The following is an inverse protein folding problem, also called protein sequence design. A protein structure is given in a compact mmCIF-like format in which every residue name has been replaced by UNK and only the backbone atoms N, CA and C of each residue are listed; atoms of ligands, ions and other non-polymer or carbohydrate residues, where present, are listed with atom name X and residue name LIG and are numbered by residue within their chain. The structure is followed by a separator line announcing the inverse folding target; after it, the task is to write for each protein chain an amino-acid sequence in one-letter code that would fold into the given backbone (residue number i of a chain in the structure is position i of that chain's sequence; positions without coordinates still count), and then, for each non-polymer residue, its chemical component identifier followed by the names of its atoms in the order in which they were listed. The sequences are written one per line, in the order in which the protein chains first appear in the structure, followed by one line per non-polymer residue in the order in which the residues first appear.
data_IF_202096087590
#
_entry.id   IF_202096087590
#
_cell.length_a   1.000
_cell.length_b   1.000
_cell.length_c   1.000
_cell.angle_alpha   90.00
_cell.angle_beta   90.00
_cell.angle_gamma   90.00
#
_symmetry.space_group_name_H-M   'P 1'
#
loop_
_entity.id
_entity.type
_entity.pdbx_description
1 polymer ?
#
# COMPACT_ATOMS: atom_id res chain seq x y z
N UNK A 1 1.53 2.40 15.64
CA UNK A 1 0.75 2.71 14.61
C UNK A 1 2.17 2.96 13.66
N UNK A 2 1.47 2.22 12.66
CA UNK A 2 2.21 2.03 11.10
C UNK A 2 2.77 3.26 10.61
N UNK A 3 3.63 3.87 10.56
CA UNK A 3 4.30 4.71 9.96
C UNK A 3 4.22 4.97 8.30
N UNK A 4 4.11 5.91 7.54
CA UNK A 4 3.74 5.70 6.84
C UNK A 4 4.58 6.78 5.68
N UNK A 5 5.21 6.57 4.69
CA UNK A 5 6.45 6.94 4.27
C UNK A 5 5.82 7.20 2.48
N UNK A 6 6.00 7.93 1.67
CA UNK A 6 6.05 8.41 0.33
C UNK A 6 7.33 8.95 0.02
N UNK A 7 7.77 8.37 -1.23
CA UNK A 7 9.26 8.25 -2.04
C UNK A 7 8.31 8.86 -2.78
N UNK A 8 9.46 9.66 -3.71
CA UNK A 8 9.32 10.21 -5.12
C UNK A 8 10.62 10.16 -5.96
N UNK A 9 10.54 10.24 -6.99
CA UNK A 9 11.17 9.95 -8.11
C UNK A 9 10.87 10.74 -9.18
N UNK A 10 12.26 11.23 -9.97
CA UNK A 10 12.02 12.18 -11.56
C UNK A 10 11.34 11.65 -12.41
N UNK A 11 10.02 11.76 -12.92
CA UNK A 11 9.92 10.96 -13.84
C UNK A 11 8.99 11.83 -15.36
N UNK A 12 9.44 11.83 -16.23
CA UNK A 12 8.99 13.05 -17.37
C UNK A 12 8.79 14.03 -16.91
N UNK A 13 10.36 14.97 -16.43
CA UNK A 13 10.03 16.31 -16.10
C UNK A 13 9.81 17.09 -14.69
N UNK A 14 8.93 15.90 -14.29
CA UNK A 14 8.52 15.87 -12.70
C UNK A 14 8.64 15.16 -11.69
N UNK A 15 8.72 15.85 -10.68
CA UNK A 15 8.64 14.59 -9.03
C UNK A 15 7.51 14.37 -8.96
N UNK A 16 7.41 13.17 -8.56
CA UNK A 16 5.95 12.53 -8.48
C UNK A 16 5.99 11.55 -7.71
N UNK A 17 5.26 10.92 -6.67
CA UNK A 17 4.94 10.43 -5.39
C UNK A 17 4.75 8.29 -6.33
N UNK A 18 6.31 7.81 -6.26
CA UNK A 18 6.01 6.74 -6.94
C UNK A 18 6.09 5.22 -6.09
N UNK A 19 6.02 5.34 -4.48
CA UNK A 19 6.27 3.79 -3.82
C UNK A 19 5.89 4.70 -2.41
N UNK A 20 5.63 4.09 -1.81
CA UNK A 20 4.52 3.71 -0.54
C UNK A 20 5.23 3.34 0.74
N UNK A 21 5.59 3.35 1.24
CA UNK A 21 6.07 2.19 2.51
C UNK A 21 5.44 2.31 3.78
N UNK A 22 4.72 1.50 4.33
CA UNK A 22 4.19 1.36 5.79
C UNK A 22 5.01 0.48 6.53
N UNK A 23 5.68 0.97 7.60
CA UNK A 23 6.33 0.66 8.56
C UNK A 23 6.00 -0.06 9.67
N UNK A 24 5.97 -0.72 10.10
CA UNK A 24 5.76 -1.20 11.45
C UNK A 24 6.81 -1.82 12.40
N UNK A 25 6.73 -1.63 13.80
CA UNK A 25 7.16 -2.30 14.82
C UNK A 25 7.28 -3.15 14.76
N UNK A 26 8.21 -4.24 15.30
CA UNK A 26 8.24 -6.08 15.48
C UNK A 26 7.25 -6.18 15.85
N UNK A 27 6.20 -7.00 15.33
CA UNK A 27 4.70 -7.76 15.94
C UNK A 27 3.95 -6.93 15.86
N UNK A 28 3.97 -5.53 15.03
CA UNK A 28 2.98 -4.70 15.58
C UNK A 28 2.09 -4.97 14.09
N UNK A 29 2.39 -5.73 13.26
CA UNK A 29 1.49 -6.06 11.92
C UNK A 29 0.55 -7.30 12.40
N UNK A 30 -0.33 -7.09 12.68
CA UNK A 30 -1.68 -8.30 13.08
C UNK A 30 -2.14 -9.04 11.83
N UNK A 31 -1.09 -9.79 11.13
CA UNK A 31 -1.79 -10.99 10.50
C UNK A 31 -2.66 -11.84 11.05
N UNK A 32 -3.55 -11.78 12.23
CA UNK A 32 -4.54 -12.58 12.34
C UNK A 32 -5.82 -11.53 11.67
N UNK A 33 -5.64 -10.29 11.20
CA UNK A 33 -6.82 -9.68 10.80
C UNK A 33 -6.57 -10.26 9.01
N UNK A 34 -8.09 -9.77 8.76
CA UNK A 34 -8.38 -10.12 7.01
C UNK A 34 -8.00 -8.72 6.34
N UNK A 35 -7.97 -7.71 6.63
CA UNK A 35 -7.72 -6.74 6.25
C UNK A 35 -7.23 -5.49 7.23
N UNK A 36 -6.20 -4.26 6.92
CA UNK A 36 -6.11 -3.06 7.22
C UNK A 36 -6.68 -2.00 6.50
N UNK A 37 -6.77 -0.81 7.06
CA UNK A 37 -7.46 0.09 6.55
C UNK A 37 -6.12 1.86 6.87
N UNK A 38 -5.81 2.35 5.79
CA UNK A 38 -4.84 3.19 5.96
C UNK A 38 -5.32 4.83 5.64
N UNK A 39 -5.20 5.84 6.27
CA UNK A 39 -5.90 6.39 5.59
C UNK A 39 -4.70 7.55 5.14
N UNK A 40 -4.98 7.79 3.88
CA UNK A 40 -4.33 8.92 2.57
C UNK A 40 -4.37 10.38 3.07
N UNK A 41 -3.66 10.68 3.78
CA UNK A 41 -3.80 12.48 3.78
C UNK A 41 -2.75 12.96 3.48
N UNK A 42 -2.87 13.41 2.59
CA UNK A 42 -1.70 14.30 1.94
C UNK A 42 -1.84 15.59 2.39
N UNK A 43 -0.62 16.27 2.37
CA UNK A 43 0.76 16.37 1.87
C UNK A 43 1.32 15.09 2.26
N UNK A 44 2.29 14.80 1.88
CA UNK A 44 3.51 13.47 2.48
C UNK A 44 4.84 13.88 1.94
N UNK A 45 5.55 13.85 3.20
CA UNK A 45 6.56 14.17 3.05
C UNK A 45 7.57 13.20 1.80
N UNK A 46 7.94 14.33 1.42
CA UNK A 46 9.33 14.04 0.42
C UNK A 46 10.15 13.76 0.74
N UNK A 47 10.49 12.34 0.26
CA UNK A 47 11.62 11.34 0.82
C UNK A 47 12.21 11.02 -0.88
N UNK A 48 13.46 10.93 -0.64
CA UNK A 48 14.27 10.44 -1.83
C UNK A 48 14.01 8.76 -1.99
N UNK A 49 14.56 8.28 -3.24
CA UNK A 49 14.70 6.54 -3.50
C UNK A 49 15.67 6.58 -2.55
N UNK A 50 17.07 7.19 -2.46
CA UNK A 50 18.24 7.21 -1.61
C UNK A 50 18.01 7.43 -0.43
N UNK A 51 16.92 7.50 0.30
CA UNK A 51 16.75 7.49 1.52
C UNK A 51 15.53 6.02 2.23
N UNK A 52 15.38 5.28 1.33
CA UNK A 52 15.06 4.07 1.54
C UNK A 52 16.17 3.12 2.16
N UNK A 53 15.89 2.96 3.79
CA UNK A 53 16.42 1.86 4.29
C UNK A 53 16.72 0.71 3.86
N UNK A 54 18.22 0.36 4.22
CA UNK A 54 18.13 -1.16 3.55
C UNK A 54 18.15 -2.48 4.37
N UNK A 55 17.69 -2.15 5.64
CA UNK A 55 17.31 -3.05 6.61
C UNK A 55 16.26 -3.85 7.47
N UNK A 56 15.13 -3.17 6.34
CA UNK A 56 13.95 -4.32 7.36
C UNK A 56 12.99 -5.52 6.30
N UNK A 57 12.53 -6.40 6.89
CA UNK A 57 11.74 -7.38 5.55
C UNK A 57 10.58 -6.81 5.75
N UNK A 58 10.56 -6.91 4.16
CA UNK A 58 9.71 -5.75 3.56
C UNK A 58 8.55 -6.95 2.36
N UNK A 59 7.38 -6.94 2.28
CA UNK A 59 6.47 -7.46 1.25
C UNK A 59 6.28 -6.43 0.70
N UNK A 60 6.09 -6.77 -1.08
CA UNK A 60 5.35 -5.51 -1.69
C UNK A 60 3.69 -5.91 -1.64
N UNK A 61 2.77 -5.27 -1.38
CA UNK A 61 1.57 -5.22 -1.42
C UNK A 61 1.47 -5.21 -3.36
N UNK A 62 0.58 -6.08 -3.44
CA UNK A 62 0.18 -5.85 -5.00
C UNK A 62 -1.36 -5.09 -5.45
N UNK A 63 -2.00 -5.00 -6.50
CA UNK A 63 -2.52 -4.24 -6.80
C UNK A 63 -3.98 -4.96 -6.73
N UNK A 64 -3.73 -6.51 -6.57
CA UNK A 64 -4.53 -7.19 -6.25
C UNK A 64 -4.64 -7.56 -4.73
N UNK A 65 -3.65 -6.79 -3.84
CA UNK A 65 -4.15 -7.02 -2.43
C UNK A 65 -4.50 -5.95 -1.79
N UNK A 66 -4.98 -4.53 -2.64
CA UNK A 66 -5.45 -3.59 -2.70
C UNK A 66 -7.01 -3.50 -2.13
N UNK A 67 -7.79 -3.05 -1.90
CA UNK A 67 -9.51 -3.09 -1.21
C UNK A 67 -10.02 -1.57 -1.08
N UNK A 68 -11.06 -1.17 -1.75
CA UNK A 68 -11.39 0.16 -1.37
C UNK A 68 -12.58 0.04 -0.38
N UNK A 69 -12.94 1.18 0.60
CA UNK A 69 -14.06 0.83 1.27
C UNK A 69 -14.55 2.22 0.92
N UNK A 70 -16.42 1.99 0.40
CA UNK A 70 -17.24 3.06 -0.11
C UNK A 70 -17.55 3.63 1.39
N UNK A 71 -17.58 2.82 2.40
CA UNK A 71 -17.86 4.19 3.46
C UNK A 71 -16.52 5.05 4.02
N UNK A 72 -15.55 4.75 4.07
CA UNK A 72 -14.55 5.30 3.82
C UNK A 72 -13.41 5.57 3.11
N UNK A 73 -13.51 6.15 1.69
CA UNK A 73 -12.70 6.73 0.62
C UNK A 73 -11.69 7.96 0.93
N UNK A 74 -11.30 8.23 1.69
CA UNK A 74 -10.12 8.67 2.31
C UNK A 74 -9.07 7.76 2.46
N UNK A 75 -9.36 6.39 2.53
CA UNK A 75 -8.57 5.44 3.06
C UNK A 75 -8.49 4.44 2.26
N UNK A 76 -7.14 3.76 1.81
CA UNK A 76 -6.88 2.73 0.92
C UNK A 76 -6.91 1.19 2.32
N UNK A 77 -7.86 0.42 1.73
CA UNK A 77 -7.76 -1.07 2.39
C UNK A 77 -6.63 -2.09 1.82
N UNK A 78 -6.14 -2.90 2.33
CA UNK A 78 -4.89 -3.94 2.24
C UNK A 78 -5.21 -5.27 2.82
N UNK A 79 -5.88 -5.69 1.87
CA UNK A 79 -5.97 -7.60 2.39
C UNK A 79 -4.68 -8.28 3.04
N UNK A 80 -4.91 -8.25 4.16
CA UNK A 80 -4.17 -9.53 4.86
C UNK A 80 -4.39 -10.82 4.32
N UNK A 81 -4.89 -11.22 4.01
CA UNK A 81 -5.44 -12.18 4.01
C UNK A 81 -4.94 -12.97 2.59
N UNK A 82 -5.10 -11.89 1.32
CA UNK A 82 -4.62 -12.29 0.36
C UNK A 82 -3.36 -12.41 0.57
N UNK A 83 -2.12 -11.34 1.07
CA UNK A 83 -0.58 -11.19 1.12
C UNK A 83 -0.58 -12.90 1.76
N UNK A 84 -1.36 -13.51 3.19
CA UNK A 84 -0.67 -14.71 3.40
C UNK A 84 -0.92 -15.67 2.83
N UNK A 85 -2.00 -15.84 1.68
CA UNK A 85 -2.30 -16.79 1.21
C UNK A 85 -1.17 -16.95 0.11
N UNK A 86 -0.35 -15.96 -0.50
CA UNK A 86 0.57 -15.62 -1.66
C UNK A 86 2.11 -16.22 -0.84
N UNK A 87 1.83 -16.29 0.36
CA UNK A 87 3.09 -16.59 0.78
C UNK A 87 3.21 -17.74 2.07
N UNK A 88 2.07 -18.74 1.92
CA UNK A 88 1.62 -19.41 2.55
C UNK A 88 2.74 -20.98 2.15
N UNK A 89 3.38 -20.72 1.20
CA UNK A 89 4.39 -22.12 1.06
C UNK A 89 5.86 -21.22 2.41
N UNK A 90 5.55 -19.98 2.33
CA UNK A 90 6.61 -19.68 3.33
C UNK A 90 7.09 -20.20 4.53
N UNK A 91 8.19 -20.79 5.28
CA UNK A 91 8.11 -20.99 6.70
C UNK A 91 7.23 -20.08 7.84
N UNK A 92 6.17 -20.56 8.98
CA UNK A 92 5.31 -20.07 9.51
C UNK A 92 5.70 -19.06 10.18
N UNK A 93 7.04 -18.66 10.29
CA UNK A 93 7.42 -17.18 11.18
C UNK A 93 8.13 -15.90 10.20
N UNK A 94 7.79 -16.44 8.79
CA UNK A 94 8.93 -15.35 8.01
C UNK A 94 7.98 -14.09 7.99
N UNK A 95 6.40 -14.53 7.63
CA UNK A 95 5.33 -13.16 8.05
C UNK A 95 5.12 -12.36 9.55
N UNK A 96 5.43 -13.43 10.40
CA UNK A 96 5.97 -12.54 11.59
C UNK A 96 7.33 -11.82 11.82
N UNK A 97 8.59 -11.61 11.37
CA UNK A 97 9.22 -10.84 10.80
C UNK A 97 8.73 -9.60 10.09
N UNK A 98 8.28 -9.73 9.00
CA UNK A 98 7.99 -8.53 8.51
C UNK A 98 7.53 -7.08 9.10
N UNK A 99 8.10 -6.24 8.66
CA UNK A 99 8.32 -4.97 9.06
C UNK A 99 7.80 -3.80 8.07
N UNK A 100 7.31 -3.82 7.00
CA UNK A 100 7.37 -3.18 5.66
C UNK A 100 6.65 -3.65 4.84
N UNK A 101 5.24 -2.79 4.37
CA UNK A 101 4.44 -2.71 3.30
C UNK A 101 4.76 -1.99 2.16
N UNK A 102 5.39 -2.45 0.79
CA UNK A 102 5.77 -1.42 0.07
C UNK A 102 4.70 -1.60 -0.98
N UNK A 103 3.99 0.11 -1.70
CA UNK A 103 2.90 -0.34 -2.43
C UNK A 103 3.24 0.61 -3.18
N UNK A 104 2.70 0.35 -4.55
CA UNK A 104 3.48 1.28 -5.89
C UNK A 104 2.11 2.42 -5.55
N UNK A 105 2.53 3.91 -5.97
CA UNK A 105 1.92 5.21 -6.06
C UNK A 105 0.49 4.77 -7.10
N UNK A 106 0.97 4.51 -8.12
CA UNK A 106 0.23 4.06 -9.25
C UNK A 106 -0.79 2.67 -9.30
N UNK A 107 -0.56 2.42 -8.15
CA UNK A 107 -1.62 0.70 -8.42
C UNK A 107 -2.57 1.38 -7.09
N UNK A 108 -2.51 2.30 -6.04
CA UNK A 108 -3.71 3.23 -5.21
C UNK A 108 -3.78 3.95 -6.21
N UNK A 109 -3.42 4.67 -6.90
CA UNK A 109 -4.18 5.76 -7.64
C UNK A 109 -4.95 4.68 -8.91
N UNK A 110 -4.76 3.49 -9.13
CA UNK A 110 -5.63 2.83 -10.35
C UNK A 110 -6.84 2.33 -9.48
N UNK A 111 -6.81 2.24 -8.04
CA UNK A 111 -7.69 1.25 -7.86
C UNK A 111 -8.99 2.21 -6.50
N UNK A 112 -8.14 3.49 -6.59
CA UNK A 112 -9.54 4.55 -5.69
C UNK A 112 -9.91 5.46 -7.55
N UNK A 113 -9.66 5.36 -8.42
CA UNK A 113 -9.81 6.07 -9.69
C UNK A 113 -10.64 4.82 -10.38
N UNK A 114 -10.80 3.14 -10.41
CA UNK A 114 -11.51 2.50 -10.27
C UNK A 114 -13.09 2.51 -9.82
N UNK A 115 -12.72 3.16 -8.79
CA UNK A 115 -14.04 3.84 -7.99
C UNK A 115 -14.96 4.95 -8.78
N UNK A 116 -14.36 5.86 -9.23
CA UNK A 116 -14.35 7.05 -9.79
C UNK A 116 -15.00 6.78 -11.37
N UNK A 117 -15.12 5.62 -11.67
CA UNK A 117 -15.43 4.83 -13.16
C UNK A 117 -17.06 4.36 -12.96
N UNK A 118 -17.21 3.92 -11.59
CA UNK A 118 -18.62 3.68 -11.34
C UNK A 118 -19.24 5.03 -11.07
N UNK A 119 -18.86 5.99 -10.95
CA UNK A 119 -19.61 6.93 -10.90
C UNK A 119 -20.04 7.99 -11.77
N UNK A 120 -19.28 7.30 -12.94
CA UNK A 120 -19.87 7.83 -14.49
C UNK A 120 -20.63 6.52 -15.31
N UNK A 121 -21.75 6.97 -15.21
CA UNK A 121 -22.02 6.00 -16.27
C UNK A 121 -21.59 6.83 -17.41
N UNK A 122 -21.56 5.08 -18.38
CA UNK A 122 -20.17 5.32 -19.29
C UNK A 122 -21.88 5.57 -20.74
N UNK A 123 -21.91 6.62 -21.04
CA UNK A 123 -23.23 7.68 -22.02
C UNK A 123 -22.54 6.37 -23.45
N UNK A 124 -23.62 5.03 -23.19
CA UNK A 124 -23.53 4.70 -24.45
C UNK A 124 -24.29 5.60 -25.58
N UNK A 125 -23.11 6.08 -26.78
CA UNK A 125 -23.58 6.93 -27.63
C UNK A 125 -23.83 5.23 -28.79
#
# INVERSE_FOLDING_TARGET
MAKLTVFYDFHEERIQPFLMALRFRPQELDWSKTSMYIPLTAPFQQLKMEEIPDLEAGITVLLDDLVVNPLHPQCIGISLSRIKQRHMALPPDTLQSIQQLWIRMSDIEEVLQMDTRSLYPWSSN
#
